data_IF_308845202104
#
_entry.id   IF_308845202104
#
_cell.length_a   1.000
_cell.length_b   1.000
_cell.length_c   1.000
_cell.angle_alpha   90.00
_cell.angle_beta   90.00
_cell.angle_gamma   90.00
#
_symmetry.space_group_name_H-M   'P 1'
#
loop_
_entity.id
_entity.type
_entity.pdbx_description
1 polymer ?
#
# COMPACT_ATOMS: atom_id res chain seq x y z
N UNK A 1 -12.10 19.86 5.50
CA UNK A 1 -10.56 19.56 4.02
C UNK A 1 -9.80 18.21 4.73
N UNK A 2 -9.13 17.23 4.38
CA UNK A 2 -8.51 16.30 4.65
C UNK A 2 -8.10 15.11 3.83
N UNK A 3 -6.94 14.32 4.02
CA UNK A 3 -6.15 13.95 3.00
C UNK A 3 -6.85 12.54 2.36
N UNK A 4 -7.10 12.44 1.13
CA UNK A 4 -8.18 11.22 1.02
C UNK A 4 -7.18 10.03 0.53
N UNK A 5 -5.94 10.09 0.14
CA UNK A 5 -5.15 8.77 0.25
C UNK A 5 -3.39 9.63 -0.45
N UNK A 6 -2.87 8.54 -0.06
CA UNK A 6 -1.32 8.34 -0.41
C UNK A 6 -0.75 7.43 -1.66
N UNK A 7 -0.53 7.78 -2.63
CA UNK A 7 -0.27 7.04 -4.02
C UNK A 7 1.54 6.35 -3.84
N UNK A 8 1.35 5.09 -4.12
CA UNK A 8 2.52 4.23 -4.06
C UNK A 8 2.73 3.53 -5.35
N UNK A 9 3.62 3.69 -5.67
CA UNK A 9 3.29 2.67 -7.26
C UNK A 9 4.31 1.74 -6.77
N UNK A 10 3.55 0.55 -7.18
CA UNK A 10 4.34 -0.67 -6.56
C UNK A 10 4.43 -1.55 -7.89
N UNK A 11 5.83 -2.44 -7.73
CA UNK A 11 6.29 -3.66 -8.62
C UNK A 11 5.58 -5.34 -8.87
N UNK A 12 5.14 -5.19 -7.64
CA UNK A 12 4.49 -6.76 -7.15
C UNK A 12 3.01 -6.48 -6.60
N UNK A 13 1.89 -6.32 -6.99
CA UNK A 13 0.49 -5.97 -6.35
C UNK A 13 0.30 -6.42 -5.99
N UNK A 14 0.27 -7.76 -6.44
CA UNK A 14 -0.18 -9.13 -5.44
C UNK A 14 0.61 -8.89 -3.92
N UNK A 15 1.99 -9.18 -4.07
CA UNK A 15 3.19 -9.11 -2.74
C UNK A 15 2.23 -7.69 -2.27
N UNK A 16 2.26 -6.69 -2.63
CA UNK A 16 1.66 -5.42 -2.05
C UNK A 16 0.44 -5.47 -1.41
N UNK A 17 -0.56 -6.55 -1.52
CA UNK A 17 -1.55 -6.37 -1.00
C UNK A 17 -1.49 -6.98 -0.19
N UNK A 18 -0.77 -8.06 0.06
CA UNK A 18 -0.73 -9.32 1.21
C UNK A 18 -0.21 -8.46 2.05
N UNK A 19 0.98 -7.47 1.65
CA UNK A 19 2.05 -6.93 3.02
C UNK A 19 0.59 -6.65 3.75
N UNK A 20 0.33 -5.23 3.11
CA UNK A 20 -0.47 -4.34 3.35
C UNK A 20 -2.21 -4.97 4.43
N UNK A 21 -2.39 -5.88 3.80
CA UNK A 21 -3.90 -6.81 4.43
C UNK A 21 -3.18 -8.02 5.40
N UNK A 22 -2.81 -8.53 5.09
CA UNK A 22 -2.35 -9.48 5.62
C UNK A 22 -1.35 -9.66 7.15
N UNK A 23 -0.25 -8.68 6.71
CA UNK A 23 0.70 -8.01 7.88
C UNK A 23 0.63 -7.46 8.48
N UNK A 24 -0.34 -5.87 7.82
CA UNK A 24 -0.32 -4.64 8.56
C UNK A 24 -2.08 -4.75 9.11
N UNK A 25 -2.11 -5.72 8.55
CA UNK A 25 -3.66 -5.79 9.65
C UNK A 25 -4.97 -5.15 8.16
N UNK A 26 -4.59 -4.18 7.38
CA UNK A 26 -5.54 -3.43 6.28
C UNK A 26 -6.88 -4.05 5.33
N UNK A 27 -7.47 -3.35 5.46
CA UNK A 27 -9.29 -3.72 4.25
C UNK A 27 -8.35 -3.81 2.81
N UNK A 28 -8.16 -4.32 1.83
CA UNK A 28 -8.61 -4.47 0.91
C UNK A 28 -9.93 -3.38 0.55
N UNK A 29 -10.01 -2.39 0.38
CA UNK A 29 -11.13 -1.88 -0.44
C UNK A 29 -11.87 -1.51 -1.41
N UNK A 30 -10.80 -1.79 -2.39
CA UNK A 30 -11.45 -2.06 -4.07
C UNK A 30 -10.16 -2.01 -4.69
N UNK A 31 -10.40 -2.65 -6.02
CA UNK A 31 -9.29 -3.12 -7.18
C UNK A 31 -10.03 -2.87 -8.17
N UNK A 32 -9.29 -1.81 -9.12
CA UNK A 32 -9.85 -2.34 -10.70
C UNK A 32 -9.10 -1.89 -11.54
N UNK A 33 -8.70 -3.09 -12.68
CA UNK A 33 -8.14 -2.81 -13.96
C UNK A 33 -8.49 -1.39 -14.46
N UNK A 34 -7.19 -0.74 -15.54
CA UNK A 34 -7.44 0.24 -16.24
C UNK A 34 -6.70 -0.56 -17.76
N UNK A 35 -7.41 -1.35 -18.82
CA UNK A 35 -6.19 -1.90 -19.94
C UNK A 35 -5.97 -0.89 -20.42
N UNK A 36 -6.79 0.44 -21.12
CA UNK A 36 -5.92 1.37 -21.47
C UNK A 36 -4.93 1.89 -21.05
N UNK A 37 -4.81 2.40 -19.91
CA UNK A 37 -3.51 2.79 -19.13
C UNK A 37 -2.68 2.29 -18.91
N UNK A 38 -2.58 0.32 -19.13
CA UNK A 38 -2.14 -0.66 -18.18
C UNK A 38 -1.84 -0.63 -16.93
N UNK A 39 -2.49 -0.03 -16.47
CA UNK A 39 -2.15 0.03 -14.84
C UNK A 39 -3.48 -0.47 -13.73
N UNK A 40 -3.54 -0.77 -12.91
CA UNK A 40 -4.35 -1.49 -11.61
C UNK A 40 -4.09 -0.94 -10.53
N UNK A 41 -5.25 -0.34 -10.13
CA UNK A 41 -5.14 0.03 -8.94
C UNK A 41 -5.91 -0.58 -7.59
N UNK A 42 -5.30 -0.35 -6.29
CA UNK A 42 -5.74 -1.26 -5.64
C UNK A 42 -5.55 -0.14 -4.06
N UNK A 43 -7.07 0.14 -3.44
CA UNK A 43 -7.14 1.06 -2.28
C UNK A 43 -6.58 -0.12 -0.70
N UNK A 44 -6.24 0.29 0.15
CA UNK A 44 -6.14 -0.56 0.98
C UNK A 44 -5.83 0.44 2.64
N UNK A 45 -6.51 0.11 3.84
CA UNK A 45 -6.96 0.87 4.69
C UNK A 45 -7.46 0.45 5.65
N UNK A 46 -7.65 1.46 6.71
CA UNK A 46 -8.15 0.74 8.13
C UNK A 46 -9.81 0.61 8.22
N UNK A 47 -10.12 1.63 7.19
CA UNK A 47 -11.84 2.00 7.12
C UNK A 47 -12.36 2.10 5.86
N UNK A 48 -13.76 3.12 5.68
CA UNK A 48 -13.90 3.17 4.25
C UNK A 48 -13.31 4.60 4.02
N UNK A 49 -13.46 4.69 2.86
CA UNK A 49 -12.44 5.76 1.86
C UNK A 49 -12.95 7.26 2.41
N UNK A 50 -14.45 7.18 2.30
CA UNK A 50 -15.47 8.39 2.88
C UNK A 50 -14.65 8.86 4.16
N UNK A 51 -14.13 7.53 5.31
CA UNK A 51 -14.01 8.66 6.73
C UNK A 51 -12.48 8.17 6.89
N UNK A 52 -11.98 7.61 5.87
CA UNK A 52 -10.43 7.24 6.32
C UNK A 52 -9.74 7.76 5.47
N UNK A 53 -8.56 7.83 5.56
CA UNK A 53 -6.95 8.01 4.54
C UNK A 53 -6.46 6.89 4.25
N UNK A 54 -6.55 6.85 3.10
CA UNK A 54 -5.70 5.07 2.82
C UNK A 54 -4.88 5.27 1.85
N UNK A 55 -4.65 4.11 1.63
CA UNK A 55 -3.14 3.87 0.31
C UNK A 55 -3.58 3.20 -0.75
N UNK A 56 -3.87 4.26 -2.19
CA UNK A 56 -3.75 4.02 -3.00
C UNK A 56 -2.39 3.41 -3.60
N UNK A 57 -2.47 1.73 -3.93
CA UNK A 57 -1.36 1.18 -4.49
C UNK A 57 -1.48 1.67 -6.54
N UNK A 58 -0.36 1.64 -6.87
CA UNK A 58 -0.83 1.82 -8.65
C UNK A 58 0.44 0.73 -9.22
N UNK A 59 0.00 -0.01 -10.06
CA UNK A 59 0.73 -1.13 -10.46
C UNK A 59 0.40 -1.27 -12.27
N UNK A 60 1.69 -0.37 -12.28
CA UNK A 60 1.99 -0.54 -13.95
C UNK A 60 2.40 -0.95 -14.77
N UNK A 61 1.71 -2.02 -15.61
CA UNK A 61 1.53 -3.27 -16.24
C UNK A 61 3.10 -4.13 -16.74
N UNK A 62 3.73 -2.73 -16.83
CA UNK A 62 5.42 -3.06 -17.91
C UNK A 62 6.06 -2.48 -17.10
N UNK A 63 6.05 -2.16 -15.58
CA UNK A 63 7.09 -1.84 -14.98
C UNK A 63 7.01 -2.78 -13.49
N UNK A 64 8.54 -2.92 -13.31
CA UNK A 64 8.72 -3.80 -11.71
C UNK A 64 9.37 -3.13 -11.25
N UNK A 65 9.25 -3.67 -9.75
CA UNK A 65 9.73 -2.98 -9.13
C UNK A 65 11.63 -2.23 -8.92
N UNK A 66 12.69 -2.35 -9.95
CA UNK A 66 13.91 -2.60 -10.46
C UNK A 66 14.25 -0.98 -10.90
N UNK A 67 12.79 -0.80 -11.75
CA UNK A 67 12.59 0.10 -12.62
C UNK A 67 11.98 1.72 -11.95
N UNK A 68 11.64 0.94 -10.66
CA UNK A 68 11.39 2.78 -10.27
C UNK A 68 12.85 2.86 -9.38
N UNK A 69 13.09 4.67 -9.73
CA UNK A 69 14.02 4.94 -8.17
C UNK A 69 13.64 5.53 -7.06
N UNK A 70 13.89 4.91 -5.82
CA UNK A 70 13.88 5.58 -4.91
C UNK A 70 13.81 6.73 -4.75
N UNK A 71 15.04 7.74 -4.97
CA UNK A 71 15.11 8.90 -4.59
C UNK A 71 15.17 9.24 -3.29
N UNK A 72 14.83 10.35 -2.62
CA UNK A 72 15.51 10.91 -1.39
C UNK A 72 14.51 11.93 -1.17
N UNK A 73 13.32 12.59 -1.57
CA UNK A 73 12.57 13.19 -0.90
C UNK A 73 11.28 12.33 -0.29
N UNK A 74 10.77 11.62 -0.32
CA UNK A 74 10.35 10.54 -0.08
C UNK A 74 10.56 10.59 1.63
N UNK A 75 9.71 10.17 2.57
CA UNK A 75 10.48 10.27 3.93
C UNK A 75 9.29 8.85 4.61
N UNK A 76 8.33 8.97 5.59
CA UNK A 76 7.33 7.55 5.59
C UNK A 76 6.60 7.65 5.58
N UNK A 77 5.60 6.58 5.62
CA UNK A 77 4.46 6.37 6.39
C UNK A 77 4.32 5.69 7.54
N UNK A 78 3.68 6.59 8.59
CA UNK A 78 3.76 5.86 10.25
C UNK A 78 2.17 5.56 10.20
N UNK A 79 2.18 4.28 11.40
CA UNK A 79 1.34 3.34 11.46
C UNK A 79 1.57 3.27 12.66
N UNK A 80 0.26 4.02 13.51
CA UNK A 80 0.05 3.65 14.95
C UNK A 80 -0.60 2.36 15.15
N UNK A 81 0.22 1.33 16.04
CA UNK A 81 -0.42 0.20 16.71
C UNK A 81 -0.10 0.19 18.07
N UNK A 82 -1.18 -0.34 18.68
CA UNK A 82 -1.59 -0.93 19.88
C UNK A 82 -0.01 -1.62 20.94
N UNK A 83 0.13 -2.86 20.30
CA UNK A 83 1.39 -3.62 20.35
C UNK A 83 2.35 -3.85 19.62
N UNK A 84 3.66 -3.46 19.77
CA UNK A 84 4.11 -3.30 18.37
C UNK A 84 5.10 -5.02 18.45
N UNK A 85 4.78 -5.45 19.48
CA UNK A 85 5.57 -6.51 19.82
C UNK A 85 4.58 -7.91 18.89
N UNK A 86 3.54 -7.73 18.89
CA UNK A 86 2.34 -9.06 18.46
C UNK A 86 2.66 -8.35 16.80
N UNK A 87 2.46 -7.39 16.25
CA UNK A 87 3.39 -7.04 15.00
C UNK A 87 4.64 -7.57 14.38
N UNK A 88 5.70 -7.62 15.11
CA UNK A 88 6.58 -7.58 14.77
C UNK A 88 6.79 -9.86 14.92
N UNK A 89 5.94 -10.05 15.64
CA UNK A 89 5.34 -11.55 15.96
C UNK A 89 5.14 -11.95 14.36
N UNK A 90 4.46 -11.07 13.94
CA UNK A 90 3.33 -11.72 12.74
C UNK A 90 4.00 -10.99 11.41
N UNK A 91 5.40 -10.58 11.00
CA UNK A 91 5.82 -10.13 10.45
C UNK A 91 7.30 -10.55 10.25
N UNK A 92 7.63 -11.29 9.19
CA UNK A 92 8.95 -11.68 9.20
C UNK A 92 10.12 -10.72 9.36
N UNK A 93 9.83 -9.67 8.81
CA UNK A 93 10.65 -8.31 9.16
C UNK A 93 10.21 -7.03 9.04
N UNK A 94 10.51 -6.35 9.97
CA UNK A 94 9.95 -4.92 10.66
C UNK A 94 10.80 -4.03 9.47
N UNK A 95 11.69 -4.14 8.81
CA UNK A 95 11.41 -3.01 8.10
C UNK A 95 11.20 -3.06 6.79
N UNK A 96 10.33 -4.18 6.05
CA UNK A 96 9.57 -4.21 4.77
C UNK A 96 8.51 -3.42 5.08
#
# INVERSE_FOLDING_TARGET
MRILHTMLRVGDLDKSIDFYVNRLGMNLLRKKDYPHGKFTLAFVGYGSEEENTVIELTYNWDKKSEDYELGDKYGHIAIGVKDIHCLLYTSPSPRD
#
